data_IF_317395360490
#
_entry.id   IF_317395360490
#
_cell.length_a   1.000
_cell.length_b   1.000
_cell.length_c   1.000
_cell.angle_alpha   90.00
_cell.angle_beta   90.00
_cell.angle_gamma   90.00
#
_symmetry.space_group_name_H-M   'P 1'
#
loop_
_entity.id
_entity.type
_entity.pdbx_description
1 polymer ?
#
# COMPACT_ATOMS: atom_id res chain seq x y z
N UNK A 1 -4.67 -6.55 52.35
CA UNK A 1 -2.69 -6.33 52.11
C UNK A 1 -2.77 -7.05 51.05
N UNK A 2 -2.97 -6.49 50.09
CA UNK A 2 -2.31 -7.25 48.71
C UNK A 2 -1.30 -7.29 48.09
N UNK A 3 -0.85 -8.48 48.01
CA UNK A 3 0.76 -8.78 46.91
C UNK A 3 1.50 -7.94 45.64
N UNK A 4 0.87 -6.16 45.89
CA UNK A 4 1.60 -5.30 45.34
C UNK A 4 2.27 -4.13 45.85
N UNK A 5 2.81 -4.84 46.93
CA UNK A 5 3.52 -3.63 47.18
C UNK A 5 4.93 -4.03 48.05
N UNK A 6 5.34 -5.28 47.50
CA UNK A 6 6.79 -5.99 47.74
C UNK A 6 7.31 -5.81 46.69
N UNK A 7 7.18 -5.50 45.26
CA UNK A 7 7.71 -5.71 43.99
C UNK A 7 8.22 -4.08 43.90
N UNK A 8 7.54 -3.19 44.50
CA UNK A 8 8.38 -1.52 43.90
C UNK A 8 9.60 -1.71 45.26
N UNK A 9 9.03 -1.72 45.83
CA UNK A 9 10.35 -1.70 46.75
C UNK A 9 11.68 -2.38 46.78
N UNK A 10 11.59 -3.54 45.92
CA UNK A 10 12.91 -3.96 45.54
C UNK A 10 13.53 -3.82 44.52
N UNK A 11 12.40 -2.52 43.26
CA UNK A 11 13.12 -1.82 42.39
C UNK A 11 13.74 -0.31 42.66
N UNK A 12 13.77 -0.21 43.73
CA UNK A 12 14.11 0.93 44.23
C UNK A 12 15.15 0.80 44.97
N UNK A 13 15.59 -0.14 45.45
CA UNK A 13 16.70 -0.22 46.09
C UNK A 13 17.87 -0.74 45.25
N UNK A 14 17.63 -1.66 44.40
CA UNK A 14 18.75 -1.79 43.22
C UNK A 14 18.63 -0.68 42.23
N UNK A 15 18.48 0.51 42.06
CA UNK A 15 19.17 1.38 41.49
C UNK A 15 19.76 1.87 42.50
N UNK A 16 19.63 2.84 43.86
CA UNK A 16 19.93 3.35 44.74
C UNK A 16 21.59 2.90 44.73
N UNK A 17 21.94 1.47 44.73
CA UNK A 17 23.53 0.48 45.11
C UNK A 17 23.91 0.73 43.76
N UNK A 18 23.58 1.11 42.33
CA UNK A 18 24.08 1.28 41.22
C UNK A 18 24.84 2.94 40.80
N UNK A 19 24.25 3.46 41.76
CA UNK A 19 25.01 5.05 41.71
C UNK A 19 25.87 5.58 42.39
N UNK A 20 25.90 4.01 43.45
CA UNK A 20 27.20 4.68 44.59
C UNK A 20 28.40 4.58 44.12
N UNK A 21 28.87 3.50 43.02
CA UNK A 21 29.87 2.93 42.61
C UNK A 21 30.98 3.89 41.42
N UNK A 22 30.60 4.89 41.36
CA UNK A 22 31.12 5.82 40.39
C UNK A 22 31.93 7.27 40.93
N UNK A 23 32.14 6.94 42.24
CA UNK A 23 32.88 8.30 43.00
C UNK A 23 34.47 7.68 43.81
N UNK A 24 35.06 7.31 43.10
CA UNK A 24 36.45 7.20 43.73
C UNK A 24 37.42 6.56 42.57
N UNK A 25 37.76 7.43 41.69
CA UNK A 25 39.39 6.86 41.40
C UNK A 25 39.72 8.15 39.98
N UNK A 26 40.68 9.01 40.79
CA UNK A 26 42.22 8.90 40.43
C UNK A 26 42.46 10.12 39.03
N UNK A 27 42.85 11.36 39.14
CA UNK A 27 43.45 12.07 38.34
C UNK A 27 43.95 11.29 38.14
N UNK A 28 44.71 11.44 36.58
CA UNK A 28 45.84 11.66 35.89
C UNK A 28 46.18 11.14 34.62
N UNK A 29 46.51 11.58 33.78
CA UNK A 29 47.06 11.45 32.35
C UNK A 29 45.71 12.25 31.26
N UNK A 30 46.26 13.50 30.69
CA UNK A 30 46.10 13.99 29.45
C UNK A 30 47.28 13.69 28.90
N UNK A 31 46.82 12.67 27.56
CA UNK A 31 47.56 12.38 26.24
C UNK A 31 46.14 12.82 25.32
N UNK A 32 46.53 13.78 24.77
CA UNK A 32 45.76 14.15 23.74
C UNK A 32 46.35 13.65 22.68
N UNK A 33 45.70 12.43 22.36
CA UNK A 33 45.60 11.57 20.87
C UNK A 33 44.21 11.84 20.29
N UNK A 34 44.80 12.89 19.50
CA UNK A 34 43.74 13.29 18.53
C UNK A 34 43.18 12.37 17.08
N UNK A 35 42.84 11.39 17.61
CA UNK A 35 42.05 10.88 16.62
C UNK A 35 41.15 11.27 15.83
N UNK A 36 41.80 11.84 14.74
CA UNK A 36 41.34 12.06 13.57
C UNK A 36 40.37 10.67 13.33
N UNK A 37 39.16 11.05 13.47
CA UNK A 37 38.16 9.81 12.83
C UNK A 37 37.39 10.94 11.84
N UNK A 38 37.67 9.69 10.38
CA UNK A 38 36.99 10.59 9.20
C UNK A 38 35.37 10.82 9.45
N UNK A 39 34.09 12.25 9.46
CA UNK A 39 33.68 12.33 9.40
C UNK A 39 32.59 11.69 8.08
N UNK A 40 32.66 10.58 8.35
CA UNK A 40 31.99 9.78 7.09
C UNK A 40 30.90 8.81 7.69
N UNK A 41 30.02 8.79 7.36
CA UNK A 41 28.87 7.74 7.71
C UNK A 41 27.30 8.44 8.18
N UNK A 42 27.09 9.81 8.70
CA UNK A 42 25.79 10.57 9.10
C UNK A 42 25.27 10.56 7.90
N UNK A 43 25.51 10.82 6.83
CA UNK A 43 24.98 11.02 5.15
C UNK A 43 24.01 10.06 4.43
N UNK A 44 25.01 8.59 4.52
CA UNK A 44 24.75 7.29 3.74
C UNK A 44 23.39 6.61 4.53
N UNK A 45 23.19 6.50 5.85
CA UNK A 45 22.37 5.87 6.76
C UNK A 45 21.03 6.89 6.64
N UNK A 46 20.91 8.12 6.43
CA UNK A 46 20.15 8.71 6.24
C UNK A 46 19.41 8.60 5.12
N UNK A 47 20.24 8.68 3.41
CA UNK A 47 20.19 8.27 2.76
C UNK A 47 18.83 6.79 2.38
N UNK A 48 19.56 6.07 2.91
CA UNK A 48 18.97 4.52 2.98
C UNK A 48 17.80 4.44 3.48
N UNK A 49 17.54 4.82 4.56
CA UNK A 49 16.49 5.20 5.51
C UNK A 49 15.22 5.95 4.80
N UNK A 50 15.21 7.05 3.85
CA UNK A 50 14.89 7.69 2.78
C UNK A 50 14.53 6.51 1.96
N UNK A 51 15.17 6.19 1.48
CA UNK A 51 14.95 5.20 0.59
C UNK A 51 14.07 4.01 0.60
N UNK A 52 14.27 3.71 1.90
CA UNK A 52 13.62 2.68 2.74
C UNK A 52 11.72 3.04 3.05
N UNK A 53 11.69 4.12 3.19
CA UNK A 53 10.29 4.50 3.05
C UNK A 53 9.12 4.65 2.10
N UNK A 54 8.21 3.50 1.81
CA UNK A 54 7.10 3.17 0.77
C UNK A 54 6.46 4.27 0.28
N UNK A 55 6.87 4.61 -0.94
CA UNK A 55 6.20 5.69 -1.66
C UNK A 55 4.77 6.13 -1.03
N UNK A 56 3.87 7.17 -1.58
CA UNK A 56 2.87 7.54 -1.01
C UNK A 56 1.71 6.44 -1.73
N UNK A 57 1.64 5.94 -2.64
CA UNK A 57 1.07 5.42 -3.69
C UNK A 57 1.14 4.07 -2.99
N UNK A 58 2.40 3.32 -2.35
CA UNK A 58 2.48 1.97 -2.09
C UNK A 58 1.56 2.00 -0.26
N UNK A 59 1.36 2.93 0.19
CA UNK A 59 1.14 3.42 1.59
C UNK A 59 -0.32 2.75 1.39
N UNK A 60 -0.77 3.76 0.37
CA UNK A 60 -2.46 4.09 0.26
C UNK A 60 -2.68 2.23 0.08
N UNK A 61 -2.12 2.14 -0.96
CA UNK A 61 -2.35 0.65 -1.95
C UNK A 61 -2.45 -0.60 -0.58
N UNK A 62 -1.57 -0.23 0.51
CA UNK A 62 -1.55 -1.35 1.27
C UNK A 62 -2.77 -1.10 2.28
N UNK A 63 -3.17 0.12 3.01
CA UNK A 63 -4.09 0.82 3.77
C UNK A 63 -5.29 0.55 2.93
N UNK A 64 -5.75 0.65 1.71
CA UNK A 64 -6.97 0.54 0.94
C UNK A 64 -6.96 -1.03 1.16
N UNK A 65 -6.38 -1.91 0.59
CA UNK A 65 -6.49 -3.45 0.14
C UNK A 65 -6.46 -4.02 1.61
N UNK A 66 -6.27 -3.45 2.96
CA UNK A 66 -6.41 -4.00 3.98
C UNK A 66 -7.71 -3.93 4.63
N UNK A 67 -8.02 -2.51 4.46
CA UNK A 67 -9.46 -2.21 4.40
C UNK A 67 -10.64 -2.92 3.75
N UNK A 68 -10.79 -3.24 2.84
CA UNK A 68 -11.56 -3.74 1.75
C UNK A 68 -11.17 -5.43 1.76
N UNK A 69 -10.02 -6.05 2.84
CA UNK A 69 -10.08 -7.32 3.23
C UNK A 69 -10.87 -7.37 4.44
N UNK A 70 -10.59 -6.84 4.86
CA UNK A 70 -11.49 -6.66 6.67
C UNK A 70 -13.10 -6.68 6.57
N UNK A 71 -13.38 -6.12 5.02
CA UNK A 71 -15.31 -6.19 5.07
C UNK A 71 -15.47 -7.41 4.60
N UNK A 72 -14.63 -8.67 4.37
CA UNK A 72 -15.18 -9.81 4.00
C UNK A 72 -16.43 -10.21 2.69
N UNK A 73 -16.34 -9.09 1.99
CA UNK A 73 -17.14 -8.78 0.74
C UNK A 73 -16.47 -10.02 -0.38
N UNK A 74 -17.32 -11.16 -0.95
CA UNK A 74 -17.21 -11.73 -1.68
C UNK A 74 -18.06 -11.77 -2.84
N UNK A 75 -19.60 -11.32 -2.48
CA UNK A 75 -20.71 -11.05 -3.65
C UNK A 75 -20.85 -10.01 -3.66
N UNK A 76 -20.75 -9.73 -5.06
CA UNK A 76 -20.77 -7.99 -5.21
C UNK A 76 -20.48 -8.00 -7.09
N UNK A 77 -20.91 -6.66 -7.27
CA UNK A 77 -20.78 -6.50 -8.66
C UNK A 77 -20.64 -4.56 -9.02
N UNK A 78 -19.88 -3.91 -9.72
CA UNK A 78 -19.75 -3.34 -10.23
C UNK A 78 -19.77 -3.11 -11.48
N UNK A 79 -19.60 -1.60 -12.25
CA UNK A 79 -19.09 -1.18 -13.48
C UNK A 79 -18.43 -0.85 -13.55
N UNK A 80 -17.84 -1.50 -15.06
CA UNK A 80 -16.10 -1.12 -15.14
C UNK A 80 -16.07 -0.59 -16.56
N UNK A 81 -15.42 0.72 -16.49
CA UNK A 81 -15.00 1.04 -17.96
C UNK A 81 -13.56 1.39 -18.26
N UNK A 82 -13.15 1.13 -19.17
CA UNK A 82 -11.50 1.35 -19.80
C UNK A 82 -11.42 2.68 -21.05
N UNK A 83 -10.87 3.83 -20.49
CA UNK A 83 -10.56 4.47 -21.39
C UNK A 83 -9.47 4.31 -22.44
N UNK A 84 -9.46 3.83 -23.28
CA UNK A 84 -8.03 3.16 -23.90
C UNK A 84 -8.26 3.46 -25.42
N UNK A 85 -7.37 3.87 -25.83
CA UNK A 85 -7.30 3.46 -27.19
C UNK A 85 -6.99 2.00 -28.25
N UNK A 86 -8.06 1.54 -28.14
CA UNK A 86 -8.42 0.44 -28.29
C UNK A 86 -9.61 -0.08 -28.67
N UNK A 87 -9.62 -1.45 -28.91
CA UNK A 87 -11.28 -1.73 -29.67
C UNK A 87 -12.48 -1.61 -28.88
N UNK A 88 -13.63 -1.17 -29.58
CA UNK A 88 -15.16 -0.70 -28.75
C UNK A 88 -15.47 -1.98 -27.19
N UNK A 89 -14.92 -3.30 -27.73
CA UNK A 89 -15.66 -4.39 -26.97
C UNK A 89 -14.06 -4.66 -25.71
N UNK A 90 -13.10 -3.42 -25.71
CA UNK A 90 -11.87 -3.40 -24.74
C UNK A 90 -12.74 -2.38 -23.85
N UNK A 91 -13.43 -1.71 -24.31
CA UNK A 91 -13.28 -0.46 -23.41
C UNK A 91 -14.71 -0.56 -22.09
N UNK A 92 -15.35 -0.99 -22.34
CA UNK A 92 -16.93 -1.32 -21.78
C UNK A 92 -17.94 -0.17 -22.10
N UNK A 93 -18.97 0.62 -21.26
CA UNK A 93 -19.09 0.12 -19.69
C UNK A 93 -18.92 -1.18 -19.64
N UNK A 94 -18.89 -2.07 -18.87
CA UNK A 94 -19.51 -3.51 -18.66
C UNK A 94 -19.58 -3.45 -17.27
N UNK A 95 -20.94 -4.19 -16.96
CA UNK A 95 -21.52 -5.03 -15.49
C UNK A 95 -20.66 -6.05 -15.08
N UNK A 96 -19.74 -5.75 -13.92
CA UNK A 96 -19.11 -7.91 -13.71
C UNK A 96 -19.77 -7.85 -12.04
N UNK A 97 -20.28 -9.15 -12.08
CA UNK A 97 -20.56 -10.12 -11.41
C UNK A 97 -19.78 -10.68 -10.55
N UNK A 98 -19.25 -10.63 -9.32
CA UNK A 98 -18.28 -11.17 -8.83
C UNK A 98 -19.07 -12.09 -7.65
N UNK A 99 -19.38 -13.91 -7.47
CA UNK A 99 -19.74 -14.78 -6.25
C UNK A 99 -18.71 -15.64 -5.60
N UNK A 100 -18.84 -15.62 -4.32
CA UNK A 100 -17.35 -16.16 -3.71
C UNK A 100 -16.09 -16.00 -4.32
N UNK A 101 -15.86 -14.52 -4.54
CA UNK A 101 -14.70 -13.93 -5.11
C UNK A 101 -14.40 -14.28 -6.58
N UNK A 102 -15.15 -14.88 -7.25
CA UNK A 102 -14.79 -15.42 -9.06
C UNK A 102 -16.12 -14.43 -9.37
N UNK A 103 -15.74 -14.10 -10.98
CA UNK A 103 -16.03 -13.38 -11.96
C UNK A 103 -17.12 -14.79 -12.32
N UNK A 104 -18.13 -14.54 -12.35
CA UNK A 104 -19.39 -14.99 -12.61
C UNK A 104 -20.19 -14.68 -13.90
N UNK A 105 -20.22 -13.21 -14.44
CA UNK A 105 -20.51 -12.58 -15.76
C UNK A 105 -19.68 -11.40 -15.78
N UNK A 106 -19.88 -11.32 -16.91
CA UNK A 106 -19.57 -10.26 -17.73
C UNK A 106 -19.93 -9.22 -18.64
N UNK A 107 -20.97 -8.38 -18.58
CA UNK A 107 -22.16 -7.67 -19.26
C UNK A 107 -22.09 -6.37 -20.13
N UNK A 108 -22.18 -6.09 -21.05
CA UNK A 108 -22.10 -4.60 -21.27
C UNK A 108 -23.46 -3.96 -20.84
N UNK A 109 -23.11 -2.68 -20.49
CA UNK A 109 -24.53 -1.76 -19.96
C UNK A 109 -25.34 -1.72 -20.85
N UNK A 110 -24.48 -0.85 -22.08
CA UNK A 110 -25.44 -0.80 -23.46
C UNK A 110 -26.29 -1.75 -24.47
N UNK A 111 -27.59 -1.87 -24.44
CA UNK A 111 -27.87 -3.31 -25.21
C UNK A 111 -27.54 -3.61 -26.43
N UNK A 112 -27.11 -4.60 -27.11
CA UNK A 112 -26.21 -5.09 -28.02
C UNK A 112 -24.91 -4.33 -28.56
N UNK A 113 -24.21 -4.04 -27.36
CA UNK A 113 -22.81 -3.71 -27.23
C UNK A 113 -22.44 -4.92 -27.24
N UNK A 114 -21.41 -5.12 -28.49
CA UNK A 114 -20.51 -6.56 -28.19
C UNK A 114 -19.49 -6.43 -27.11
N UNK A 115 -19.05 -7.54 -26.09
CA UNK A 115 -18.37 -7.57 -24.87
C UNK A 115 -17.47 -8.79 -25.06
N UNK A 116 -15.77 -8.62 -24.90
CA UNK A 116 -15.35 -9.83 -25.22
C UNK A 116 -15.07 -9.77 -23.53
N UNK A 117 -15.02 -10.92 -22.72
CA UNK A 117 -14.51 -10.93 -21.27
C UNK A 117 -13.35 -11.07 -21.28
N UNK A 118 -12.50 -11.51 -21.89
CA UNK A 118 -10.97 -11.57 -22.36
C UNK A 118 -10.63 -10.75 -22.11
N UNK A 119 -10.73 -9.83 -22.46
CA UNK A 119 -10.34 -8.42 -22.43
C UNK A 119 -10.33 -7.47 -20.72
N UNK A 120 -11.06 -8.52 -19.89
CA UNK A 120 -11.52 -7.71 -18.33
C UNK A 120 -10.80 -8.32 -17.43
N UNK A 121 -10.65 -9.47 -17.86
CA UNK A 121 -9.57 -10.56 -17.10
C UNK A 121 -8.47 -10.59 -16.35
N UNK A 122 -8.13 -9.01 -16.65
CA UNK A 122 -7.15 -8.04 -15.35
C UNK A 122 -7.61 -7.34 -14.36
N UNK A 123 -8.94 -6.89 -14.71
CA UNK A 123 -9.66 -6.55 -14.09
C UNK A 123 -11.48 -6.67 -13.26
N UNK A 124 -11.11 -7.86 -13.40
CA UNK A 124 -12.74 -8.50 -13.52
C UNK A 124 -12.71 -8.90 -11.66
N UNK A 125 -12.19 -8.42 -10.89
CA UNK A 125 -12.44 -8.62 -9.33
C UNK A 125 -11.71 -7.74 -8.74
N UNK A 126 -12.38 -6.90 -7.35
CA UNK A 126 -11.59 -5.96 -6.81
C UNK A 126 -9.87 -6.44 -6.47
N UNK A 127 -9.77 -7.77 -6.18
CA UNK A 127 -8.68 -8.30 -6.13
C UNK A 127 -7.35 -7.90 -7.12
N UNK A 128 -8.19 -8.08 -7.99
CA UNK A 128 -6.87 -7.85 -9.34
C UNK A 128 -6.84 -6.83 -9.96
N UNK A 129 -7.78 -5.81 -9.74
CA UNK A 129 -7.54 -4.05 -9.64
C UNK A 129 -6.42 -3.40 -8.52
N UNK A 130 -6.23 -4.75 -7.20
CA UNK A 130 -5.17 -4.12 -6.63
C UNK A 130 -3.61 -4.70 -6.82
N UNK A 131 -4.08 -5.45 -7.95
CA UNK A 131 -2.94 -6.53 -8.10
C UNK A 131 -2.06 -5.32 -9.43
N UNK A 132 -3.12 -4.92 -10.18
CA UNK A 132 -3.29 -4.05 -11.50
C UNK A 132 -1.73 -2.77 -11.00
N UNK A 133 -2.46 -2.04 -9.70
CA UNK A 133 -1.80 -1.00 -8.79
C UNK A 133 -0.68 -1.42 -7.93
N UNK A 134 -0.48 -2.46 -7.70
CA UNK A 134 0.84 -2.98 -7.42
C UNK A 134 1.77 -2.97 -8.42
N UNK A 135 1.51 -3.98 -9.78
CA UNK A 135 2.52 -3.81 -10.86
C UNK A 135 2.76 -2.56 -11.28
N UNK A 136 1.99 -1.55 -11.51
CA UNK A 136 2.38 -0.39 -11.60
C UNK A 136 3.54 0.00 -10.57
N UNK A 137 3.23 -0.05 -9.12
CA UNK A 137 4.24 0.43 -8.51
C UNK A 137 5.52 -0.10 -8.75
N UNK A 138 5.21 -1.14 -9.02
CA UNK A 138 7.03 -2.44 -8.51
C UNK A 138 7.40 -1.96 -10.04
N UNK A 139 6.95 -1.50 -10.94
CA UNK A 139 7.16 -1.46 -12.31
C UNK A 139 7.58 -0.05 -12.81
N UNK A 140 7.45 0.72 -11.63
CA UNK A 140 8.10 2.32 -11.54
C UNK A 140 7.27 3.33 -13.06
N UNK A 141 5.79 3.01 -12.54
CA UNK A 141 5.32 3.87 -14.07
C UNK A 141 5.71 4.98 -13.98
N UNK A 142 5.23 6.04 -15.27
CA UNK A 142 5.73 6.87 -15.01
C UNK A 142 4.84 8.03 -14.31
N UNK A 143 3.54 7.63 -14.02
CA UNK A 143 2.23 8.53 -13.45
C UNK A 143 1.78 7.27 -12.98
N UNK A 144 0.90 7.25 -12.01
CA UNK A 144 0.06 6.42 -11.16
C UNK A 144 -0.88 7.51 -9.70
N UNK A 145 -2.10 7.77 -10.41
CA UNK A 145 -3.38 8.33 -9.57
C UNK A 145 -4.35 7.44 -9.96
N UNK A 146 -4.62 7.22 -7.81
CA UNK A 146 -5.49 6.16 -7.84
C UNK A 146 -6.57 6.73 -6.38
N UNK A 147 -7.67 6.68 -6.84
CA UNK A 147 -8.76 7.20 -6.01
C UNK A 147 -9.31 6.01 -5.58
N UNK A 148 -9.97 6.11 -4.08
CA UNK A 148 -10.14 4.68 -3.52
C UNK A 148 -11.82 5.05 -2.58
N UNK A 149 -12.62 3.83 -2.47
CA UNK A 149 -13.61 4.40 -1.86
C UNK A 149 -13.49 4.45 -0.29
N UNK A 150 -13.86 5.32 0.68
CA UNK A 150 -13.51 5.45 1.75
C UNK A 150 -13.96 4.85 3.13
N UNK A 151 -15.44 3.61 2.03
CA UNK A 151 -16.01 3.14 2.98
C UNK A 151 -15.43 1.38 3.15
N UNK A 152 -15.45 1.09 1.74
CA UNK A 152 -14.86 0.09 1.40
C UNK A 152 -13.21 -0.15 1.08
N UNK A 153 -12.78 0.63 0.53
CA UNK A 153 -11.09 0.69 0.12
C UNK A 153 -11.24 -0.27 -1.08
N UNK A 154 -11.77 -0.15 -2.13
CA UNK A 154 -11.86 -0.30 -3.72
C UNK A 154 -11.60 0.67 -4.26
N UNK A 155 -10.61 0.32 -5.27
CA UNK A 155 -10.19 1.53 -6.23
C UNK A 155 -11.52 2.17 -7.55
N UNK A 156 -11.78 3.52 -7.10
CA UNK A 156 -12.73 3.93 -7.89
C UNK A 156 -12.18 4.54 -9.37
N UNK A 157 -11.05 5.04 -9.15
CA UNK A 157 -10.22 5.14 -10.45
C UNK A 157 -8.90 4.58 -10.15
N UNK A 158 -8.26 4.46 -11.63
CA UNK A 158 -7.23 3.69 -11.64
C UNK A 158 -6.52 4.45 -13.25
N UNK A 159 -5.46 5.63 -12.64
CA UNK A 159 -4.57 6.15 -13.92
C UNK A 159 -3.53 5.54 -13.96
N UNK A 160 -2.87 5.04 -15.12
CA UNK A 160 -1.35 4.87 -14.83
C UNK A 160 -0.96 5.09 -16.27
N UNK A 161 0.21 5.68 -16.48
CA UNK A 161 0.90 5.80 -17.37
C UNK A 161 2.07 5.19 -17.08
N UNK A 162 2.59 3.92 -17.81
CA UNK A 162 3.80 3.07 -17.65
C UNK A 162 5.13 4.16 -18.39
N UNK A 163 4.99 4.37 -19.30
CA UNK A 163 6.08 5.53 -19.90
C UNK A 163 5.61 6.25 -20.32
N UNK A 164 5.89 7.66 -20.47
CA UNK A 164 5.56 8.75 -21.09
C UNK A 164 6.64 9.28 -22.15
N UNK A 165 7.05 8.28 -22.78
CA UNK A 165 7.80 8.50 -24.00
C UNK A 165 7.33 7.19 -25.12
N UNK A 166 6.20 6.44 -24.49
CA UNK A 166 5.60 5.64 -25.87
C UNK A 166 3.82 6.25 -25.41
N UNK A 167 3.08 6.27 -26.57
CA UNK A 167 1.99 6.62 -27.02
C UNK A 167 1.10 4.99 -27.22
N UNK A 168 -0.04 5.16 -26.18
CA UNK A 168 -0.72 3.92 -26.18
C UNK A 168 -0.12 2.89 -24.95
N UNK A 169 0.20 3.41 -24.13
CA UNK A 169 0.21 2.52 -23.00
C UNK A 169 -0.66 2.51 -21.53
N UNK A 170 -0.75 3.96 -21.90
CA UNK A 170 -2.20 4.45 -20.83
C UNK A 170 -2.96 3.62 -19.92
N UNK A 171 -3.59 3.21 -19.11
CA UNK A 171 -4.64 2.41 -18.14
C UNK A 171 -5.19 3.41 -17.86
N UNK A 172 -6.64 3.84 -18.17
CA UNK A 172 -7.54 4.39 -17.53
C UNK A 172 -9.16 3.48 -16.94
N UNK A 173 -9.04 3.51 -15.79
CA UNK A 173 -10.00 2.32 -14.95
C UNK A 173 -10.83 3.25 -14.65
N UNK A 174 -12.41 3.50 -14.80
CA UNK A 174 -13.49 3.65 -13.91
C UNK A 174 -14.10 2.57 -13.58
N UNK A 175 -14.66 2.83 -11.87
CA UNK A 175 -14.75 1.25 -11.26
C UNK A 175 -16.15 2.23 -10.71
N UNK A 176 -17.33 2.17 -10.85
CA UNK A 176 -18.74 2.25 -10.69
C UNK A 176 -20.07 1.58 -9.92
N UNK A 177 -21.03 2.16 -9.48
CA UNK A 177 -22.26 1.54 -9.00
C UNK A 177 -21.92 0.28 -8.09
N UNK A 178 -20.86 0.02 -7.30
CA UNK A 178 -20.44 -1.13 -6.88
C UNK A 178 -21.23 -1.44 -5.71
N UNK A 179 -21.60 -2.47 -5.60
CA UNK A 179 -23.33 -3.35 -5.11
C UNK A 179 -22.48 -4.35 -4.52
N UNK A 180 -22.92 -4.43 -3.45
CA UNK A 180 -23.01 -5.82 -2.66
C UNK A 180 -23.86 -6.63 -2.79
N UNK A 181 -23.70 -7.83 -3.42
CA UNK A 181 -25.26 -9.11 -2.93
C UNK A 181 -24.85 -9.91 -2.48
N UNK A 182 -26.47 -10.54 -2.42
CA UNK A 182 -26.81 -11.36 -1.18
C UNK A 182 -26.04 -12.88 -1.84
#
# INVERSE_FOLDING_TARGET
>A
MSSLDISLVNHIDFIKNYMRLFTTIGLGFLLSLSVNLPAMSESIVQIELLSARPNLNSRQLIFNRRLWNSKNISNYRYTLSNSCFCIPEARGPVVIEVRNGQTTSITAVNPGQAVNPQFFQKYNTIPKLFNVIQNAIQSQASSLDISYNHKFGYPTQINIDYNSQIADEELFLTIENFEVIP
#
